data_IF_578688939106
#
_entry.id   IF_578688939106
#
_cell.length_a   1.000
_cell.length_b   1.000
_cell.length_c   1.000
_cell.angle_alpha   90.00
_cell.angle_beta   90.00
_cell.angle_gamma   90.00
#
_symmetry.space_group_name_H-M   'P 1'
#
loop_
_entity.id
_entity.type
_entity.pdbx_description
1 polymer ?
#
# COMPACT_ATOMS: atom_id res chain seq x y z
N UNK A 1 -30.22 -13.22 -24.96
CA UNK A 1 -30.24 -12.31 -25.56
C UNK A 1 -29.34 -11.65 -24.81
N UNK A 2 -27.97 -11.38 -25.10
CA UNK A 2 -26.59 -10.96 -23.92
C UNK A 2 -26.54 -9.62 -25.26
N UNK A 3 -26.79 -8.68 -24.72
CA UNK A 3 -26.49 -7.28 -25.01
C UNK A 3 -25.14 -6.97 -25.56
N UNK A 4 -24.85 -7.05 -26.89
CA UNK A 4 -23.67 -6.37 -27.33
C UNK A 4 -23.45 -4.70 -27.56
N UNK A 5 -23.62 -4.09 -26.49
CA UNK A 5 -23.59 -2.67 -26.40
C UNK A 5 -22.12 -2.52 -26.19
N UNK A 6 -21.55 -1.81 -27.58
CA UNK A 6 -20.58 -0.94 -27.63
C UNK A 6 -20.92 0.59 -26.14
N UNK A 7 -20.55 0.20 -25.15
CA UNK A 7 -20.67 0.99 -24.32
C UNK A 7 -19.44 2.51 -24.72
N UNK A 8 -19.97 3.54 -25.55
CA UNK A 8 -19.03 4.56 -25.26
C UNK A 8 -18.86 4.83 -23.92
N UNK A 9 -17.73 4.98 -23.92
CA UNK A 9 -17.00 5.30 -22.43
C UNK A 9 -16.84 6.47 -22.10
N UNK A 10 -16.75 7.07 -21.25
CA UNK A 10 -17.08 8.76 -21.47
C UNK A 10 -15.46 9.18 -20.58
N UNK A 11 -15.19 8.15 -20.56
CA UNK A 11 -13.95 8.38 -19.68
C UNK A 11 -13.89 8.45 -17.83
N UNK A 12 -15.17 8.21 -17.42
CA UNK A 12 -15.40 8.60 -15.84
C UNK A 12 -15.24 7.27 -15.34
N UNK A 13 -15.02 7.84 -13.74
CA UNK A 13 -15.03 6.38 -13.07
C UNK A 13 -16.29 5.46 -12.37
N UNK A 14 -17.10 5.88 -12.84
CA UNK A 14 -18.54 5.34 -13.28
C UNK A 14 -18.51 4.12 -14.59
N UNK A 15 -18.03 4.47 -15.63
CA UNK A 15 -17.61 3.74 -16.84
C UNK A 15 -16.24 2.67 -16.20
N UNK A 16 -15.56 3.00 -15.86
CA UNK A 16 -14.82 2.19 -15.18
C UNK A 16 -15.25 0.98 -14.39
N UNK A 17 -16.21 1.87 -13.01
CA UNK A 17 -16.60 0.90 -12.35
C UNK A 17 -17.55 -0.61 -12.95
N UNK A 18 -18.50 0.14 -14.35
CA UNK A 18 -18.98 -1.06 -14.87
C UNK A 18 -18.42 -1.92 -15.47
N UNK A 19 -16.88 -1.54 -16.56
CA UNK A 19 -15.83 -2.62 -17.12
C UNK A 19 -15.63 -3.38 -16.04
N UNK A 20 -14.65 -2.67 -15.19
CA UNK A 20 -14.43 -3.63 -14.58
C UNK A 20 -15.23 -4.50 -13.56
N UNK A 21 -16.32 -4.17 -12.74
CA UNK A 21 -17.00 -5.15 -13.02
C UNK A 21 -17.54 -6.60 -13.39
N UNK A 22 -17.49 -6.32 -15.11
CA UNK A 22 -17.83 -7.15 -15.52
C UNK A 22 -16.46 -8.09 -15.94
N UNK A 23 -15.46 -7.16 -16.15
CA UNK A 23 -14.24 -8.33 -16.09
C UNK A 23 -14.08 -8.75 -15.08
N UNK A 24 -14.36 -8.61 -14.09
CA UNK A 24 -13.94 -9.45 -13.11
C UNK A 24 -14.71 -10.00 -12.27
N UNK A 25 -15.83 -10.25 -12.46
CA UNK A 25 -16.93 -11.12 -11.81
C UNK A 25 -17.23 -12.59 -12.81
N UNK A 26 -17.29 -12.35 -14.12
CA UNK A 26 -16.91 -13.68 -14.77
C UNK A 26 -15.72 -14.84 -14.97
N UNK A 27 -16.37 -15.46 -15.48
CA UNK A 27 -15.05 -16.35 -16.58
C UNK A 27 -14.13 -15.73 -17.33
N UNK A 28 -14.18 -14.46 -17.94
CA UNK A 28 -13.46 -13.55 -18.70
C UNK A 28 -12.43 -13.77 -18.44
N UNK A 29 -11.82 -13.34 -17.72
CA UNK A 29 -10.18 -13.39 -17.21
C UNK A 29 -9.50 -14.93 -17.47
N UNK A 30 -10.23 -16.24 -16.88
CA UNK A 30 -9.49 -17.67 -17.16
C UNK A 30 -9.74 -17.72 -18.60
N UNK A 31 -10.82 -17.47 -19.52
CA UNK A 31 -11.04 -17.32 -21.01
C UNK A 31 -10.05 -16.87 -21.72
N UNK A 32 -9.73 -15.47 -21.72
CA UNK A 32 -8.23 -14.93 -21.91
C UNK A 32 -7.56 -15.47 -21.98
N UNK A 33 -7.24 -15.96 -20.59
CA UNK A 33 -5.47 -16.23 -20.14
C UNK A 33 -5.18 -18.35 -21.12
N UNK A 34 -6.90 -18.45 -21.37
CA UNK A 34 -6.89 -20.19 -21.75
C UNK A 34 -6.63 -19.47 -23.42
N UNK A 35 -7.28 -18.78 -24.45
CA UNK A 35 -7.20 -18.20 -25.15
C UNK A 35 -5.77 -17.70 -25.77
N UNK A 36 -5.03 -17.28 -24.75
CA UNK A 36 -3.95 -16.63 -24.84
C UNK A 36 -2.69 -18.32 -25.29
N UNK A 37 -3.06 -19.07 -24.59
CA UNK A 37 -1.95 -20.43 -24.09
C UNK A 37 -2.88 -21.14 -25.58
N UNK A 38 -3.56 -21.26 -25.97
CA UNK A 38 -4.16 -21.74 -27.09
C UNK A 38 -3.15 -21.23 -28.19
N UNK A 39 -2.20 -19.94 -28.38
CA UNK A 39 -1.97 -19.49 -29.70
C UNK A 39 -0.54 -19.99 -30.06
N UNK A 40 0.08 -20.67 -28.79
CA UNK A 40 1.20 -21.84 -28.79
C UNK A 40 1.95 -21.62 -28.00
N UNK A 41 3.42 -20.93 -28.24
CA UNK A 41 4.39 -20.65 -27.10
C UNK A 41 3.98 -19.63 -26.04
N UNK A 42 4.41 -19.88 -24.98
CA UNK A 42 4.23 -19.31 -23.77
C UNK A 42 5.14 -17.43 -23.98
N UNK A 43 5.98 -17.36 -25.07
CA UNK A 43 6.92 -16.06 -25.44
C UNK A 43 5.67 -15.51 -26.64
N UNK A 44 5.14 -15.86 -27.14
CA UNK A 44 4.34 -15.30 -27.96
C UNK A 44 2.30 -15.23 -27.04
N UNK A 45 2.31 -16.17 -25.74
CA UNK A 45 0.98 -15.33 -24.87
C UNK A 45 1.65 -13.93 -24.27
N UNK A 46 2.92 -14.34 -23.44
CA UNK A 46 3.13 -13.20 -23.25
C UNK A 46 3.61 -12.15 -24.00
N UNK A 47 3.74 -11.71 -24.97
CA UNK A 47 3.68 -10.42 -26.03
C UNK A 47 2.39 -10.19 -26.44
N UNK A 48 1.48 -10.97 -26.38
CA UNK A 48 0.00 -11.25 -26.55
C UNK A 48 -0.85 -10.13 -25.33
N UNK A 49 -0.41 -10.48 -24.25
CA UNK A 49 -0.70 -10.40 -23.51
C UNK A 49 -0.13 -8.58 -22.75
N UNK A 50 1.23 -7.77 -22.81
CA UNK A 50 2.07 -7.06 -22.76
C UNK A 50 1.27 -6.49 -23.90
N UNK A 51 0.76 -6.64 -25.48
CA UNK A 51 0.02 -5.67 -26.10
C UNK A 51 -0.84 -5.24 -25.86
N UNK A 52 -1.81 -6.25 -25.35
CA UNK A 52 -3.37 -5.97 -24.86
C UNK A 52 -3.54 -5.15 -23.81
N UNK A 53 -2.67 -5.27 -22.28
CA UNK A 53 -2.00 -4.29 -21.89
C UNK A 53 -1.76 -2.95 -21.89
N UNK A 54 -0.85 -2.46 -22.63
CA UNK A 54 -0.54 -1.41 -23.88
C UNK A 54 -1.83 -1.08 -24.19
N UNK A 55 -2.45 -1.37 -25.50
CA UNK A 55 -3.75 -1.20 -25.29
C UNK A 55 -5.07 -0.64 -24.97
N UNK A 56 -4.85 -1.27 -23.19
CA UNK A 56 -5.82 -1.13 -22.52
C UNK A 56 -6.96 -1.74 -23.01
N UNK A 57 -7.02 -3.13 -23.91
CA UNK A 57 -8.27 -3.59 -24.57
C UNK A 57 -8.03 -4.96 -24.77
N UNK A 58 -8.52 -6.01 -24.09
CA UNK A 58 -8.58 -7.44 -24.01
C UNK A 58 -10.10 -7.71 -24.75
N UNK A 59 -9.48 -8.84 -25.58
CA UNK A 59 -10.83 -9.74 -25.91
C UNK A 59 -10.55 -11.31 -26.15
N UNK A 60 -11.74 -11.93 -25.74
CA UNK A 60 -12.12 -12.77 -26.40
C UNK A 60 -12.93 -13.68 -26.73
N UNK A 61 -13.03 -14.70 -27.37
CA UNK A 61 -13.81 -15.14 -28.64
C UNK A 61 -15.30 -14.83 -28.58
N UNK A 62 -15.81 -14.38 -27.52
CA UNK A 62 -17.46 -13.84 -26.86
C UNK A 62 -17.23 -12.74 -26.46
N UNK A 63 -16.32 -11.72 -26.20
CA UNK A 63 -16.52 -10.40 -25.08
C UNK A 63 -15.00 -9.97 -25.47
N UNK A 64 -14.83 -8.16 -25.31
CA UNK A 64 -14.81 -7.49 -25.64
C UNK A 64 -14.03 -6.25 -24.93
N UNK A 65 -13.07 -5.95 -24.12
CA UNK A 65 -13.89 -4.78 -22.83
C UNK A 65 -12.29 -3.47 -23.40
N UNK A 66 -12.63 -2.82 -23.54
CA UNK A 66 -11.64 -1.20 -24.04
C UNK A 66 -11.73 -0.77 -22.45
N UNK A 67 -10.53 -0.25 -21.87
CA UNK A 67 -10.28 0.16 -20.87
C UNK A 67 -9.26 1.66 -21.21
N UNK A 68 -9.17 2.01 -22.76
CA UNK A 68 -8.06 3.07 -23.02
C UNK A 68 -8.75 4.52 -22.61
N UNK A 69 -9.95 4.88 -23.05
CA UNK A 69 -10.17 5.90 -22.73
C UNK A 69 -10.57 6.27 -21.30
N UNK A 70 -10.85 5.41 -20.49
CA UNK A 70 -10.75 5.51 -18.93
C UNK A 70 -9.71 5.59 -18.43
N UNK A 71 -8.94 4.71 -18.81
CA UNK A 71 -7.37 5.01 -17.91
C UNK A 71 -6.66 6.17 -18.51
N UNK A 72 -6.71 6.74 -19.33
CA UNK A 72 -6.34 7.85 -20.05
C UNK A 72 -6.66 9.43 -19.19
N UNK A 73 -8.08 9.63 -19.51
CA UNK A 73 -8.84 10.37 -18.99
C UNK A 73 -8.09 10.38 -17.41
N UNK A 74 -8.53 9.32 -16.51
CA UNK A 74 -8.10 8.92 -15.17
C UNK A 74 -6.79 9.19 -15.11
N UNK A 75 -5.93 9.25 -15.77
CA UNK A 75 -4.32 9.35 -15.18
C UNK A 75 -3.94 10.91 -16.02
N UNK A 76 -4.59 11.23 -16.89
CA UNK A 76 -4.48 12.45 -17.22
C UNK A 76 -4.73 13.38 -16.13
N UNK A 77 -6.27 13.38 -15.57
CA UNK A 77 -6.16 13.97 -14.61
C UNK A 77 -5.40 13.52 -13.32
N UNK A 78 -5.22 12.59 -12.85
CA UNK A 78 -4.40 12.29 -11.48
C UNK A 78 -3.03 13.12 -11.49
N UNK A 79 -2.15 12.76 -13.23
CA UNK A 79 -0.97 13.98 -13.21
C UNK A 79 -1.53 15.25 -13.20
N UNK A 80 -2.34 15.81 -13.33
CA UNK A 80 -2.68 17.24 -12.97
C UNK A 80 -2.84 17.29 -11.84
N UNK A 81 -3.23 16.59 -11.22
CA UNK A 81 -3.37 16.92 -9.41
C UNK A 81 -1.92 16.75 -9.12
N UNK A 82 -0.75 16.28 -9.52
CA UNK A 82 0.70 16.01 -9.27
C UNK A 82 0.62 14.70 -8.79
N UNK A 83 0.31 13.64 -8.82
CA UNK A 83 0.74 12.33 -8.99
C UNK A 83 0.67 11.51 -9.98
N UNK A 84 1.86 10.65 -9.89
CA UNK A 84 2.01 9.86 -11.16
C UNK A 84 1.63 8.31 -10.50
N UNK A 85 0.58 7.55 -11.07
CA UNK A 85 0.29 6.79 -10.36
C UNK A 85 0.87 5.07 -11.30
N UNK A 86 0.33 5.51 -12.44
CA UNK A 86 0.37 4.04 -13.57
C UNK A 86 1.90 4.34 -13.96
N UNK A 87 3.08 5.05 -13.69
CA UNK A 87 4.00 4.93 -14.17
C UNK A 87 5.45 4.65 -13.22
N UNK A 88 6.15 4.43 -13.54
CA UNK A 88 7.33 4.08 -12.93
C UNK A 88 8.57 5.01 -12.81
N UNK A 89 9.05 5.62 -11.93
CA UNK A 89 9.79 6.38 -11.21
C UNK A 89 11.29 6.10 -11.53
N UNK A 90 12.46 6.93 -12.67
CA UNK A 90 13.73 5.93 -12.59
C UNK A 90 14.51 7.05 -12.09
N UNK A 91 15.04 6.36 -10.60
CA UNK A 91 16.55 6.70 -10.15
C UNK A 91 17.52 7.40 -10.88
N UNK A 92 17.30 6.99 -12.00
CA UNK A 92 18.77 6.88 -12.60
C UNK A 92 18.86 8.37 -13.68
N UNK A 93 17.53 8.34 -14.16
CA UNK A 93 17.36 9.64 -15.54
C UNK A 93 16.62 10.91 -14.91
N UNK A 94 16.07 10.54 -13.37
CA UNK A 94 14.82 11.33 -12.77
C UNK A 94 13.91 11.32 -13.12
N UNK A 95 13.76 10.95 -14.87
CA UNK A 95 12.42 10.67 -15.18
C UNK A 95 10.95 9.68 -15.17
N UNK A 96 10.12 9.79 -14.90
CA UNK A 96 8.98 8.94 -14.71
C UNK A 96 9.03 7.66 -16.56
N UNK A 97 8.49 6.41 -16.45
CA UNK A 97 9.01 5.75 -17.62
C UNK A 97 7.15 5.72 -18.69
N UNK A 98 7.91 5.74 -20.00
CA UNK A 98 7.31 5.46 -20.93
C UNK A 98 6.11 4.56 -20.76
N UNK A 99 6.36 3.52 -20.79
CA UNK A 99 5.59 2.00 -20.65
C UNK A 99 4.39 2.36 -18.93
N UNK A 100 3.87 1.45 -19.29
CA UNK A 100 3.04 1.72 -17.54
C UNK A 100 3.80 0.60 -16.96
N UNK A 101 3.46 0.50 -15.71
CA UNK A 101 4.24 -0.85 -14.81
C UNK A 101 3.57 -1.86 -14.60
N UNK A 102 2.63 -2.46 -14.75
CA UNK A 102 2.38 -3.86 -15.48
C UNK A 102 3.10 -4.35 -16.85
N UNK A 103 2.76 -3.64 -18.16
CA UNK A 103 3.65 -3.64 -19.38
C UNK A 103 5.16 -3.61 -18.61
N UNK A 104 6.10 -2.74 -17.96
CA UNK A 104 7.40 -3.03 -17.72
C UNK A 104 7.64 -4.47 -16.72
N UNK A 105 6.61 -5.02 -15.91
CA UNK A 105 6.30 -6.19 -15.42
C UNK A 105 6.47 -7.36 -16.10
N UNK A 106 5.75 -7.40 -17.11
CA UNK A 106 5.69 -8.32 -18.21
C UNK A 106 7.33 -8.58 -18.82
N UNK A 107 7.34 -7.33 -18.76
CA UNK A 107 9.24 -6.99 -20.00
C UNK A 107 10.02 -8.08 -19.02
N UNK A 108 9.45 -7.52 -17.29
CA UNK A 108 10.63 -8.00 -16.21
C UNK A 108 10.49 -9.60 -16.50
N UNK A 109 9.30 -9.93 -16.26
CA UNK A 109 9.68 -11.45 -16.24
C UNK A 109 9.92 -11.81 -17.42
N UNK A 110 9.71 -11.74 -18.59
CA UNK A 110 9.98 -12.40 -19.90
C UNK A 110 11.78 -12.17 -20.05
N UNK A 111 12.16 -11.52 -19.67
CA UNK A 111 13.62 -11.40 -18.86
C UNK A 111 14.23 -12.16 -18.03
N UNK A 112 13.61 -12.53 -16.95
CA UNK A 112 14.05 -13.03 -16.51
C UNK A 112 14.19 -14.94 -16.79
N UNK A 113 13.36 -15.12 -17.63
CA UNK A 113 13.75 -16.66 -18.21
C UNK A 113 13.15 -17.57 -17.66
N UNK A 114 12.40 -17.25 -16.92
CA UNK A 114 11.93 -18.56 -16.18
C UNK A 114 11.45 -19.74 -16.92
N UNK A 115 11.98 -20.88 -16.51
CA UNK A 115 11.90 -21.93 -17.04
C UNK A 115 11.34 -22.76 -16.16
N UNK A 116 10.02 -24.31 -16.74
CA UNK A 116 9.45 -24.82 -15.78
C UNK A 116 8.49 -24.82 -14.39
N UNK A 117 8.01 -23.58 -15.41
CA UNK A 117 7.04 -22.88 -14.24
C UNK A 117 5.87 -23.04 -14.57
N UNK A 118 4.21 -22.54 -14.03
CA UNK A 118 3.36 -22.65 -14.63
C UNK A 118 2.93 -21.65 -15.52
N UNK A 119 2.72 -21.71 -16.49
CA UNK A 119 2.34 -20.32 -17.79
C UNK A 119 1.56 -19.89 -17.08
N UNK A 120 0.10 -20.78 -16.87
CA UNK A 120 -1.07 -19.90 -16.53
C UNK A 120 -1.40 -19.60 -15.61
N UNK A 121 -0.64 -19.75 -14.44
CA UNK A 121 -0.37 -18.99 -13.10
C UNK A 121 0.11 -17.79 -13.45
N UNK A 122 1.24 -17.77 -14.08
CA UNK A 122 1.81 -16.44 -14.59
C UNK A 122 1.26 -15.65 -15.73
N UNK A 123 0.87 -16.05 -16.11
CA UNK A 123 -0.17 -14.97 -17.31
C UNK A 123 -1.61 -14.64 -16.32
N UNK A 124 -2.11 -15.35 -15.63
CA UNK A 124 -3.06 -14.82 -14.65
C UNK A 124 -2.51 -13.96 -13.46
N UNK A 125 -1.72 -13.47 -13.01
CA UNK A 125 -1.07 -12.88 -12.19
C UNK A 125 -0.56 -11.74 -13.08
N UNK A 126 0.29 -11.85 -13.68
CA UNK A 126 0.09 -10.48 -14.33
C UNK A 126 -0.52 -10.15 -14.97
N UNK A 127 -2.20 -10.65 -15.75
CA UNK A 127 -2.91 -9.67 -15.97
C UNK A 127 -3.75 -9.23 -14.73
N UNK A 128 -3.78 -9.78 -13.71
CA UNK A 128 -4.40 -9.33 -12.18
C UNK A 128 -3.82 -8.04 -11.47
N UNK A 129 -2.19 -8.25 -12.22
CA UNK A 129 -1.28 -6.67 -11.56
C UNK A 129 -1.60 -5.55 -12.85
N UNK A 130 -2.12 -6.08 -14.19
CA UNK A 130 -2.55 -5.01 -15.05
C UNK A 130 -3.74 -4.16 -14.01
N UNK A 131 -5.23 -5.15 -13.78
CA UNK A 131 -6.43 -4.71 -12.83
C UNK A 131 -5.66 -4.66 -11.96
N UNK A 132 -5.02 -4.35 -10.66
CA UNK A 132 -5.07 -3.84 -10.01
C UNK A 132 -4.15 -2.43 -9.53
N UNK A 133 -3.55 -2.24 -10.78
CA UNK A 133 -2.71 -0.85 -10.77
C UNK A 133 -4.31 0.03 -11.51
N UNK A 134 -5.08 -0.44 -12.43
CA UNK A 134 -6.20 0.15 -12.56
C UNK A 134 -7.17 0.74 -11.57
N UNK A 135 -7.03 -0.47 -10.82
CA UNK A 135 -8.15 0.08 -9.20
C UNK A 135 -7.59 1.08 -8.70
N UNK A 136 -5.69 0.96 -8.10
CA UNK A 136 -5.15 1.74 -7.69
C UNK A 136 -5.61 3.52 -8.26
N UNK A 137 -5.55 3.50 -9.43
CA UNK A 137 -5.79 4.68 -10.38
C UNK A 137 -7.57 4.75 -10.08
N UNK A 138 -8.12 4.08 -9.78
CA UNK A 138 -9.62 3.74 -9.68
C UNK A 138 -9.49 4.93 -8.26
N UNK A 139 -9.36 4.96 -7.09
CA UNK A 139 -9.01 4.72 -5.96
C UNK A 139 -8.99 6.00 -5.36
N UNK A 140 -7.72 6.54 -6.51
CA UNK A 140 -7.24 8.16 -5.56
C UNK A 140 -8.37 9.30 -6.78
N UNK A 141 -9.31 8.64 -7.56
CA UNK A 141 -9.97 9.04 -8.65
C UNK A 141 -11.51 9.39 -7.42
N UNK A 142 -11.54 8.50 -6.38
CA UNK A 142 -13.09 8.17 -5.82
C UNK A 142 -13.47 9.60 -5.46
N UNK A 143 -13.25 11.18 -5.95
CA UNK A 143 -13.76 12.45 -5.28
C UNK A 143 -13.94 13.01 -7.17
N UNK A 144 -14.23 11.88 -7.84
CA UNK A 144 -14.36 12.70 -9.24
C UNK A 144 -15.80 13.09 -9.28
N UNK A 145 -16.35 12.14 -8.46
CA UNK A 145 -18.16 13.03 -8.09
C UNK A 145 -18.28 12.92 -6.42
N UNK A 146 -19.46 13.31 -6.44
CA UNK A 146 -19.91 13.87 -5.37
C UNK A 146 -19.87 12.72 -3.92
N UNK A 147 -19.63 11.39 -4.62
CA UNK A 147 -19.91 10.15 -3.53
C UNK A 147 -18.93 9.10 -3.15
N UNK A 148 -17.44 10.20 -2.82
CA UNK A 148 -16.30 8.95 -2.38
C UNK A 148 -16.69 8.07 -1.84
N UNK A 149 -17.90 8.35 -0.81
CA UNK A 149 -17.98 6.97 0.26
C UNK A 149 -18.38 5.75 -0.31
N UNK A 150 -19.31 6.27 -1.47
CA UNK A 150 -19.82 4.24 -2.45
C UNK A 150 -18.81 4.12 -3.36
N UNK A 151 -17.97 5.15 -3.89
CA UNK A 151 -16.95 4.48 -4.74
C UNK A 151 -15.60 4.00 -3.92
N UNK A 152 -15.44 4.25 -2.45
CA UNK A 152 -14.08 3.10 -1.65
C UNK A 152 -15.34 2.12 -1.42
N UNK A 153 -16.56 2.08 -1.44
CA UNK A 153 -17.05 0.40 -1.49
C UNK A 153 -17.08 -0.29 -2.41
N UNK A 154 -17.73 0.59 -3.94
CA UNK A 154 -17.54 -0.37 -4.73
C UNK A 154 -15.73 -0.63 -5.16
N UNK A 155 -14.88 -0.17 -5.33
CA UNK A 155 -13.59 -0.08 -5.48
C UNK A 155 -13.37 -1.42 -4.24
N UNK A 156 -13.75 -1.92 -2.86
CA UNK A 156 -12.97 -2.52 -2.17
C UNK A 156 -13.94 -4.09 -2.79
N UNK A 157 -15.07 -3.49 -3.22
CA UNK A 157 -15.60 -4.81 -3.96
C UNK A 157 -15.58 -5.26 -5.61
N UNK A 158 -14.86 -4.55 -6.00
CA UNK A 158 -14.04 -5.09 -7.08
C UNK A 158 -12.72 -5.35 -7.02
N UNK A 159 -11.70 -5.23 -5.90
CA UNK A 159 -10.79 -5.86 -5.30
C UNK A 159 -10.99 -7.16 -5.03
N UNK A 160 -12.00 -7.37 -3.88
CA UNK A 160 -12.36 -9.05 -3.68
C UNK A 160 -12.17 -9.81 -4.50
N UNK A 161 -13.76 -9.16 -5.57
CA UNK A 161 -13.46 -9.90 -7.13
C UNK A 161 -11.86 -10.30 -7.79
N UNK A 162 -11.48 -8.97 -7.94
CA UNK A 162 -9.82 -9.26 -8.51
C UNK A 162 -8.96 -10.30 -7.95
N UNK A 163 -9.20 -10.30 -6.54
CA UNK A 163 -8.48 -11.45 -5.56
C UNK A 163 -8.85 -12.75 -5.32
N UNK A 164 -10.20 -12.80 -5.89
CA UNK A 164 -11.09 -14.14 -5.82
C UNK A 164 -10.38 -14.96 -6.49
N UNK A 165 -11.60 -16.49 -6.57
CA UNK A 165 -11.13 -17.64 -7.17
C UNK A 165 -10.92 -17.36 -9.41
N UNK A 166 -11.95 -16.37 -9.44
CA UNK A 166 -12.01 -16.17 -10.85
C UNK A 166 -10.75 -15.38 -11.21
N UNK A 167 -9.58 -15.16 -10.79
CA UNK A 167 -8.60 -14.54 -11.40
C UNK A 167 -7.29 -15.39 -10.55
N UNK A 168 -5.96 -14.76 -10.53
CA UNK A 168 -4.91 -15.60 -10.09
C UNK A 168 -4.96 -16.10 -8.77
N UNK A 169 -5.70 -15.21 -7.79
CA UNK A 169 -6.04 -15.88 -6.64
C UNK A 169 -4.83 -15.30 -5.30
N UNK A 170 -4.18 -14.27 -5.87
CA UNK A 170 -3.14 -13.20 -5.10
C UNK A 170 -3.76 -12.75 -4.53
N UNK A 171 -3.35 -12.27 -3.36
CA UNK A 171 -4.08 -11.22 -2.50
C UNK A 171 -3.08 -10.18 -2.46
N UNK A 172 -3.87 -9.07 -2.68
CA UNK A 172 -2.40 -8.14 -3.09
C UNK A 172 -3.06 -7.05 -2.40
N UNK A 173 -4.05 -6.41 -1.62
CA UNK A 173 -4.44 -5.42 -0.64
C UNK A 173 -5.82 -5.89 0.14
N UNK A 174 -6.16 -5.70 0.93
CA UNK A 174 -7.56 -6.04 2.04
C UNK A 174 -8.85 -4.79 1.45
N UNK A 175 -8.68 -3.58 0.96
CA UNK A 175 -9.35 -2.41 0.99
C UNK A 175 -8.85 -1.12 0.01
N UNK A 176 -9.68 -0.18 -0.54
CA UNK A 176 -9.44 0.76 -1.23
C UNK A 176 -9.01 1.32 -0.93
N UNK A 177 -8.74 1.85 1.12
CA UNK A 177 -8.10 2.81 1.43
C UNK A 177 -6.68 2.26 1.20
N UNK A 178 -6.05 0.90 1.30
CA UNK A 178 -4.55 0.31 1.08
C UNK A 178 -4.34 0.66 -0.52
N UNK A 179 -5.64 0.94 -1.09
CA UNK A 179 -5.21 0.96 -2.58
C UNK A 179 -5.08 2.57 -2.97
N UNK A 180 -5.57 3.28 -1.93
CA UNK A 180 -5.20 4.61 -2.12
C UNK A 180 -3.76 4.93 -1.52
N UNK A 181 -3.47 4.31 -0.39
CA UNK A 181 -2.04 4.30 -0.14
C UNK A 181 -0.77 4.08 -1.43
N UNK A 182 -1.18 2.67 -1.74
CA UNK A 182 -0.49 2.37 -2.53
C UNK A 182 -0.05 3.39 -3.64
N UNK A 183 -1.35 4.07 -4.24
CA UNK A 183 -1.48 4.85 -5.64
C UNK A 183 -0.48 6.11 -5.13
N UNK A 184 -0.32 6.01 -4.01
CA UNK A 184 0.72 7.86 -3.29
C UNK A 184 2.11 7.26 -2.64
N UNK A 185 2.41 6.07 -2.92
CA UNK A 185 3.65 5.71 -2.40
C UNK A 185 4.74 5.15 -3.16
N UNK A 186 5.20 6.67 -4.01
CA UNK A 186 6.27 6.72 -4.82
C UNK A 186 6.72 8.02 -4.75
N UNK A 187 7.63 8.76 -5.55
CA UNK A 187 7.82 9.66 -5.32
C UNK A 187 7.19 10.39 -6.33
N UNK A 188 6.83 11.33 -5.96
CA UNK A 188 5.70 12.31 -6.91
C UNK A 188 6.37 13.81 -6.71
N UNK A 189 6.07 14.23 -7.62
CA UNK A 189 7.23 15.93 -8.03
C UNK A 189 6.60 16.87 -7.12
N UNK A 190 5.16 16.65 -6.72
CA UNK A 190 4.33 17.80 -5.95
C UNK A 190 4.12 17.49 -4.96
N UNK A 191 4.70 17.84 -3.77
CA UNK A 191 4.66 18.11 -1.97
C UNK A 191 3.01 18.49 -2.26
N UNK A 192 2.64 19.75 -2.54
CA UNK A 192 1.39 20.12 -2.31
C UNK A 192 0.24 19.09 -2.51
N UNK A 193 0.40 18.13 -3.71
CA UNK A 193 -0.23 17.18 -3.94
C UNK A 193 -1.16 16.25 -2.49
N UNK A 194 -0.02 16.35 -1.51
CA UNK A 194 -0.19 15.57 -0.82
C UNK A 194 -0.79 16.11 0.69
N UNK A 195 -0.90 17.57 0.35
CA UNK A 195 -1.71 18.61 0.99
C UNK A 195 -2.77 18.22 0.87
N UNK A 196 -3.50 18.37 -0.36
CA UNK A 196 -4.71 18.34 -0.66
C UNK A 196 -4.99 17.13 -0.86
N UNK A 197 -4.56 15.98 -0.51
CA UNK A 197 -4.69 14.40 -0.65
C UNK A 197 -5.48 14.62 0.36
N UNK A 198 -5.01 14.80 1.65
CA UNK A 198 -4.92 14.76 3.27
C UNK A 198 -6.33 15.51 3.27
N UNK A 199 -6.36 16.72 2.80
CA UNK A 199 -7.73 17.59 3.02
C UNK A 199 -9.10 16.85 2.52
N UNK A 200 -8.65 15.97 0.92
CA UNK A 200 -9.73 15.14 0.56
C UNK A 200 -10.10 13.72 1.51
N UNK A 201 -9.25 13.17 2.01
CA UNK A 201 -9.38 12.01 2.90
C UNK A 201 -10.18 12.35 4.06
N UNK A 202 -9.99 14.11 4.64
CA UNK A 202 -10.71 13.71 6.18
C UNK A 202 -12.25 14.52 5.86
N UNK A 203 -12.41 14.53 4.48
CA UNK A 203 -13.92 14.86 4.06
C UNK A 203 -14.79 13.38 3.87
N UNK A 204 -14.05 11.67 4.68
CA UNK A 204 -14.72 10.97 4.36
C UNK A 204 -15.13 10.59 5.94
N UNK A 205 -16.19 9.87 5.78
CA UNK A 205 -16.93 9.49 7.29
C UNK A 205 -15.34 9.03 8.40
N UNK A 206 -15.73 9.03 9.70
CA UNK A 206 -14.78 8.37 10.95
C UNK A 206 -14.50 7.59 10.84
N UNK A 207 -15.51 6.09 9.88
CA UNK A 207 -15.01 5.17 9.56
C UNK A 207 -13.93 4.72 9.05
N UNK A 208 -14.27 5.61 7.71
CA UNK A 208 -12.94 5.50 6.71
C UNK A 208 -12.14 6.19 7.08
N UNK A 209 -12.04 7.07 7.77
CA UNK A 209 -10.94 8.18 8.54
C UNK A 209 -9.77 7.34 9.04
N UNK A 210 -10.35 6.60 9.85
CA UNK A 210 -9.84 5.18 10.94
C UNK A 210 -9.18 4.18 10.09
N UNK A 211 -9.95 3.69 9.28
CA UNK A 211 -9.33 2.61 8.20
C UNK A 211 -7.98 3.05 7.20
N UNK A 212 -8.27 4.38 6.85
CA UNK A 212 -7.23 5.25 5.88
C UNK A 212 -5.87 5.40 7.29
N UNK A 213 -6.04 5.79 8.30
CA UNK A 213 -5.23 5.83 9.77
C UNK A 213 -4.56 4.95 9.70
N UNK A 214 -5.29 3.93 10.26
CA UNK A 214 -4.54 2.42 10.76
C UNK A 214 -3.74 1.93 9.28
N UNK A 215 -4.04 1.77 8.13
CA UNK A 215 -3.00 1.48 7.40
C UNK A 215 -1.64 2.44 7.06
N UNK A 216 -2.06 3.96 7.11
CA UNK A 216 -1.05 5.31 6.79
C UNK A 216 0.28 5.13 7.77
N UNK A 217 -0.04 4.34 9.22
CA UNK A 217 0.52 4.83 10.24
C UNK A 217 1.23 3.18 10.09
N UNK A 218 1.38 2.41 9.82
CA UNK A 218 1.42 1.20 9.47
C UNK A 218 2.54 1.38 7.94
N UNK A 219 2.20 2.10 6.96
CA UNK A 219 3.02 2.12 6.02
C UNK A 219 4.03 3.43 5.82
N UNK A 220 3.76 4.70 6.52
CA UNK A 220 4.36 5.55 7.19
C UNK A 220 5.54 5.37 8.10
N UNK A 221 5.13 4.33 8.65
CA UNK A 221 6.04 3.57 9.69
C UNK A 221 7.21 3.16 9.90
N UNK A 222 6.56 1.90 8.86
CA UNK A 222 7.73 1.15 8.36
C UNK A 222 8.56 1.95 7.21
N UNK A 223 8.45 3.20 6.67
CA UNK A 223 9.26 3.89 5.56
C UNK A 223 9.90 4.68 6.56
N UNK A 224 9.71 5.50 7.58
CA UNK A 224 10.49 6.57 8.11
C UNK A 224 11.33 5.39 9.12
N UNK A 225 11.26 4.65 9.71
CA UNK A 225 11.92 3.98 10.48
C UNK A 225 13.34 3.01 9.32
N UNK A 226 12.81 2.92 8.26
CA UNK A 226 14.03 2.07 7.24
C UNK A 226 14.95 3.58 6.58
N UNK A 227 13.85 5.05 6.36
CA UNK A 227 14.85 5.81 5.73
C UNK A 227 15.93 6.47 7.20
N UNK A 228 15.16 6.63 8.15
CA UNK A 228 16.46 7.16 9.47
C UNK A 228 17.74 6.17 9.54
N UNK A 229 17.58 4.97 9.21
CA UNK A 229 18.73 3.97 9.04
C UNK A 229 19.56 3.81 8.22
N UNK A 230 18.89 3.76 6.88
CA UNK A 230 19.14 3.58 5.72
C UNK A 230 19.93 5.19 4.69
N UNK A 231 19.21 5.96 5.03
CA UNK A 231 19.47 7.16 4.08
C UNK A 231 19.96 8.31 4.77
N UNK A 232 19.11 8.59 6.43
CA UNK A 232 19.86 9.56 7.06
C UNK A 232 20.64 9.34 8.40
N UNK A 233 21.24 8.04 8.21
CA UNK A 233 22.52 7.79 8.87
C UNK A 233 21.72 8.42 10.41
N UNK A 234 20.40 7.98 10.53
CA UNK A 234 19.89 8.63 12.21
C UNK A 234 19.78 10.23 12.57
N UNK A 235 20.33 11.04 11.48
CA UNK A 235 20.26 12.01 11.61
C UNK A 235 18.43 12.16 11.56
N UNK A 236 17.76 12.46 12.64
CA UNK A 236 16.40 12.83 12.90
C UNK A 236 15.95 14.38 12.08
N UNK A 237 17.08 15.36 12.28
CA UNK A 237 16.69 16.66 11.32
C UNK A 237 16.61 17.00 9.86
N UNK A 238 17.34 16.13 9.37
CA UNK A 238 17.75 16.10 7.92
C UNK A 238 16.29 14.97 7.26
N UNK A 239 16.36 13.63 8.08
CA UNK A 239 15.04 13.17 7.65
C UNK A 239 13.54 14.19 8.09
N UNK A 240 13.07 14.59 8.87
CA UNK A 240 12.15 15.47 9.06
C UNK A 240 12.34 16.75 7.85
N UNK A 241 13.48 17.00 7.46
CA UNK A 241 13.45 17.91 6.17
C UNK A 241 13.07 17.36 4.92
N UNK A 242 13.36 16.51 4.44
CA UNK A 242 13.04 15.88 3.57
C UNK A 242 12.05 14.91 3.13
N UNK A 243 11.19 14.43 4.51
CA UNK A 243 9.97 13.87 4.49
C UNK A 243 9.06 14.97 4.91
N UNK A 244 8.96 15.73 4.40
CA UNK A 244 7.74 17.33 4.93
C UNK A 244 6.36 16.96 4.17
N UNK A 245 6.24 15.76 3.14
CA UNK A 245 4.67 15.39 3.05
C UNK A 245 4.21 14.90 4.15
N UNK A 246 5.30 13.59 4.63
CA UNK A 246 4.75 12.39 5.53
C UNK A 246 4.57 12.97 6.46
N UNK A 247 4.92 13.46 7.21
CA UNK A 247 5.10 14.49 8.74
C UNK A 247 3.28 14.82 9.11
N UNK A 248 2.75 15.42 8.17
CA UNK A 248 1.85 15.68 8.57
C UNK A 248 0.58 15.39 7.90
N UNK A 249 0.74 13.73 6.91
CA UNK A 249 0.64 13.26 6.90
C UNK A 249 -0.12 12.05 8.08
N UNK A 250 1.63 11.47 8.54
CA UNK A 250 1.36 11.31 9.90
C UNK A 250 0.70 11.59 11.60
N UNK A 251 0.94 12.96 11.58
CA UNK A 251 0.25 13.75 12.66
C UNK A 251 -1.38 13.51 12.22
N UNK A 252 -1.73 13.55 11.03
CA UNK A 252 -3.51 13.14 10.65
C UNK A 252 -3.93 12.43 11.12
N UNK A 253 -3.32 11.12 11.04
CA UNK A 253 -3.49 9.75 10.84
C UNK A 253 -3.24 9.51 12.48
N UNK A 254 -2.52 9.38 13.07
CA UNK A 254 -2.11 10.13 14.42
C UNK A 254 -3.12 10.28 15.37
N UNK A 255 -3.89 11.42 15.28
CA UNK A 255 -4.57 12.57 15.65
C UNK A 255 -6.01 11.48 15.76
N UNK A 256 -6.66 11.19 14.10
CA UNK A 256 -7.81 10.52 14.09
C UNK A 256 -7.50 9.14 14.87
N UNK A 257 -6.62 8.35 14.84
CA UNK A 257 -6.79 7.61 15.93
C UNK A 257 -6.52 7.61 17.22
N UNK A 258 -6.06 8.65 18.12
CA UNK A 258 -6.00 8.89 19.12
C UNK A 258 -7.28 8.98 19.60
N UNK A 259 -8.29 9.90 18.43
CA UNK A 259 -9.52 10.18 18.96
C UNK A 259 -10.68 9.30 19.29
N UNK A 260 -10.38 8.00 18.01
CA UNK A 260 -11.02 6.74 18.04
C UNK A 260 -10.51 6.05 19.24
N UNK A 261 -9.50 5.87 19.71
CA UNK A 261 -9.10 5.45 21.13
C UNK A 261 -9.89 6.08 22.29
N UNK A 262 -9.98 7.33 22.56
CA UNK A 262 -10.49 7.93 23.17
C UNK A 262 -12.02 7.31 23.37
N UNK A 263 -12.28 7.42 21.81
CA UNK A 263 -14.28 7.21 21.46
C UNK A 263 -14.55 5.72 22.36
N UNK A 264 -13.66 4.56 21.70
CA UNK A 264 -13.46 3.11 22.27
C UNK A 264 -13.62 3.15 23.57
N UNK A 265 -12.37 3.78 24.48
CA UNK A 265 -12.11 3.92 25.98
C UNK A 265 -13.42 4.00 26.75
N UNK A 266 -13.99 5.24 26.44
CA UNK A 266 -14.80 5.62 27.07
C UNK A 266 -16.42 4.59 26.75
N UNK A 267 -16.38 4.20 25.79
CA UNK A 267 -17.64 3.82 25.35
C UNK A 267 -17.20 1.85 26.27
N UNK A 268 -16.35 1.87 27.27
CA UNK A 268 -16.09 0.39 28.19
C UNK A 268 -15.75 -0.71 27.82
N UNK A 269 -15.95 -0.49 25.79
CA UNK A 269 -15.75 -2.24 25.71
C UNK A 269 -14.23 -2.48 25.33
N UNK A 270 -13.98 -3.11 26.09
CA UNK A 270 -12.66 -4.21 25.37
C UNK A 270 -12.87 -5.02 24.19
N UNK A 271 -12.98 -4.47 23.18
CA UNK A 271 -12.90 -4.73 21.31
C UNK A 271 -11.62 -5.11 20.58
N UNK A 272 -11.75 -6.22 19.97
CA UNK A 272 -10.45 -6.37 19.15
C UNK A 272 -10.57 -4.73 18.28
N UNK A 273 -11.01 -3.72 17.90
CA UNK A 273 -10.91 -2.73 17.24
C UNK A 273 -9.86 -1.60 18.33
N UNK A 274 -10.26 -2.00 19.49
CA UNK A 274 -8.46 -1.13 20.48
C UNK A 274 -7.61 -1.17 20.25
N UNK A 275 -7.51 -2.75 20.59
CA UNK A 275 -6.10 -3.02 19.85
C UNK A 275 -5.80 -3.34 18.88
N UNK A 276 -6.62 -2.67 18.20
CA UNK A 276 -5.72 -2.07 16.44
C UNK A 276 -5.32 -1.02 16.81
N UNK A 277 -6.43 0.13 17.21
CA UNK A 277 -5.85 1.63 17.12
C UNK A 277 -4.66 1.49 18.00
N UNK A 278 -4.67 0.79 19.18
CA UNK A 278 -3.17 0.70 20.18
C UNK A 278 -1.41 0.38 19.23
N UNK A 279 -1.91 -0.93 18.45
CA UNK A 279 -0.87 -1.00 17.56
C UNK A 279 -0.60 0.15 16.38
N UNK A 280 -1.67 0.34 16.16
CA UNK A 280 -1.25 1.27 14.95
C UNK A 280 -0.80 3.05 15.48
N UNK A 281 -1.16 3.35 16.58
CA UNK A 281 -0.55 4.66 17.33
C UNK A 281 1.15 4.31 17.37
N UNK A 282 1.30 3.05 18.12
CA UNK A 282 2.42 2.58 18.50
C UNK A 282 3.58 2.75 16.49
N UNK A 283 2.98 1.54 15.77
CA UNK A 283 3.60 1.85 14.64
C UNK A 283 4.31 3.20 13.97
N UNK A 284 2.78 4.37 14.17
CA UNK A 284 2.99 5.66 13.73
C UNK A 284 4.05 6.01 14.68
N UNK A 285 4.68 5.93 15.92
CA UNK A 285 5.06 6.65 16.62
C UNK A 285 6.57 6.49 16.73
N UNK A 286 6.62 4.90 16.31
CA UNK A 286 8.10 4.30 16.46
C UNK A 286 9.34 5.08 15.65
N UNK A 287 8.93 5.70 14.26
CA UNK A 287 10.21 6.20 13.52
C UNK A 287 10.57 7.52 14.16
N UNK A 288 9.92 8.53 15.16
CA UNK A 288 10.35 9.77 15.53
C UNK A 288 8.84 10.15 16.58
N UNK A 289 9.33 9.62 17.87
CA UNK A 289 8.25 9.95 19.06
C UNK A 289 8.66 10.96 19.38
N UNK A 290 9.49 12.22 19.40
CA UNK A 290 9.92 13.27 19.30
C UNK A 290 8.88 14.43 18.61
N UNK A 291 9.05 14.25 17.45
CA UNK A 291 7.86 15.04 16.52
C UNK A 291 6.55 15.29 17.15
N UNK A 292 5.47 14.37 17.95
CA UNK A 292 4.59 14.48 18.51
C UNK A 292 4.59 14.81 20.19
N UNK A 293 5.56 13.89 20.57
CA UNK A 293 5.43 14.15 21.93
C UNK A 293 6.11 16.30 22.30
N UNK A 294 7.02 16.73 21.65
CA UNK A 294 7.29 17.80 22.24
C UNK A 294 6.62 18.64 21.96
N UNK A 295 6.97 19.96 22.54
CA UNK A 295 5.97 21.26 22.81
C UNK A 295 7.13 22.38 22.82
N UNK A 296 7.48 23.24 21.34
CA UNK A 296 6.99 23.42 20.18
C UNK A 296 7.17 22.39 19.29
N UNK A 297 6.11 21.82 18.31
CA UNK A 297 6.43 21.10 17.30
C UNK A 297 7.85 20.96 16.11
N UNK A 298 8.28 20.26 15.98
CA UNK A 298 9.39 20.65 14.58
C UNK A 298 9.12 21.36 13.84
N UNK A 299 9.85 22.06 13.22
CA UNK A 299 9.55 22.83 11.36
C UNK A 299 8.77 22.21 10.62
N UNK A 300 9.03 21.01 10.44
CA UNK A 300 8.11 20.14 9.28
C UNK A 300 6.58 19.89 9.72
N UNK A 301 6.16 20.26 11.24
CA UNK A 301 4.49 20.34 11.24
C UNK A 301 4.78 21.70 11.82
N UNK A 302 5.44 22.85 11.94
CA UNK A 302 4.69 24.14 12.39
C UNK A 302 3.69 24.91 12.03
N UNK A 303 2.88 24.16 10.83
CA UNK A 303 2.09 24.54 9.96
C UNK A 303 0.75 24.09 10.04
N UNK A 304 1.02 22.84 11.49
CA UNK A 304 -0.16 22.18 11.75
C UNK A 304 0.05 22.09 13.37
N UNK A 305 0.37 23.25 13.96
CA UNK A 305 0.42 23.47 15.27
C UNK A 305 -1.24 23.24 15.98
N UNK A 306 -1.87 23.83 15.49
CA UNK A 306 -3.62 23.48 16.35
C UNK A 306 -3.73 21.89 16.14
N UNK A 307 -3.46 21.35 15.41
CA UNK A 307 -3.90 19.89 15.26
C UNK A 307 -2.37 19.05 15.88
N UNK A 308 -1.09 19.30 16.02
CA UNK A 308 -0.53 18.65 16.85
C UNK A 308 -0.35 18.79 18.66
N UNK A 309 -1.00 20.12 18.33
CA UNK A 309 -1.45 20.34 20.08
C UNK A 309 -2.57 19.68 20.47
N UNK A 310 -3.79 19.31 19.71
CA UNK A 310 -4.83 18.32 20.04
C UNK A 310 -4.16 17.12 20.17
N UNK A 311 -3.63 16.09 19.40
CA UNK A 311 -2.70 15.24 19.75
C UNK A 311 -1.65 14.95 20.75
N UNK A 312 -1.06 16.06 20.83
CA UNK A 312 -0.39 16.22 22.33
C UNK A 312 -1.08 16.36 23.41
N UNK A 313 -2.37 16.87 23.60
CA UNK A 313 -3.22 16.99 24.64
C UNK A 313 -3.92 15.54 24.89
N UNK A 314 -4.26 14.87 23.82
CA UNK A 314 -4.84 13.32 24.00
C UNK A 314 -3.47 12.67 24.47
N UNK A 315 -2.77 12.36 23.74
CA UNK A 315 -1.68 11.81 23.80
C UNK A 315 -0.98 11.42 25.90
N UNK A 316 -0.88 13.13 26.42
CA UNK A 316 -0.52 13.40 27.98
C UNK A 316 -1.91 13.34 28.26
N UNK A 317 -2.99 12.82 28.06
CA UNK A 317 -4.31 12.54 28.76
C UNK A 317 -4.31 10.91 29.05
N UNK A 318 -3.61 10.38 28.22
CA UNK A 318 -3.72 9.13 28.38
C UNK A 318 -2.53 8.45 28.64
N UNK A 319 -1.46 9.39 29.24
CA UNK A 319 -0.30 8.48 28.70
C UNK A 319 0.41 7.06 29.69
N UNK A 320 0.03 7.68 30.90
CA UNK A 320 0.21 5.96 31.45
C UNK A 320 -0.41 5.15 31.23
N UNK A 321 -1.52 4.50 30.47
CA UNK A 321 -2.32 3.77 30.05
C UNK A 321 -1.86 3.64 29.01
N UNK A 322 -1.26 4.23 28.13
CA UNK A 322 -0.73 4.03 26.63
C UNK A 322 0.77 3.25 26.94
N UNK A 323 1.16 3.89 27.68
CA UNK A 323 2.61 3.19 27.98
C UNK A 323 2.84 1.84 28.44
N UNK A 324 1.43 1.46 29.20
CA UNK A 324 1.00 -0.35 29.66
C UNK A 324 1.30 -0.67 28.85
N UNK A 325 -0.50 -0.51 27.65
CA UNK A 325 -0.60 -0.66 26.27
C UNK A 325 0.44 -1.21 25.35
N UNK A 326 1.41 -0.27 25.00
CA UNK A 326 2.39 -0.44 24.23
C UNK A 326 3.43 -1.46 24.69
N UNK A 327 3.81 -1.46 25.89
CA UNK A 327 4.77 -2.24 26.41
C UNK A 327 4.19 -4.08 26.37
N UNK A 328 3.02 -4.02 26.16
CA UNK A 328 2.06 -5.17 25.79
C UNK A 328 2.43 -5.87 24.30
N UNK A 329 3.06 -4.99 23.23
CA UNK A 329 2.83 -5.24 22.35
C UNK A 329 5.06 -5.07 21.69
N UNK A 330 5.27 -5.00 22.39
CA UNK A 330 6.88 -5.33 22.74
C UNK A 330 7.30 -6.18 21.73
N UNK A 331 8.06 -6.09 20.50
CA UNK A 331 8.66 -7.50 19.78
C UNK A 331 9.33 -8.88 20.35
N UNK A 332 9.40 -9.73 20.00
CA UNK A 332 10.19 -10.68 20.82
C UNK A 332 10.28 -11.39 19.30
N UNK A 333 11.78 -12.39 19.66
CA UNK A 333 11.73 -13.12 18.53
C UNK A 333 11.16 -14.27 18.13
N UNK A 334 10.58 -14.74 18.87
CA UNK A 334 9.53 -15.45 18.82
C UNK A 334 8.05 -15.27 17.42
N UNK A 335 7.86 -14.48 17.62
CA UNK A 335 6.65 -14.12 16.94
C UNK A 335 6.83 -12.49 15.80
N UNK A 336 5.89 -12.81 14.89
CA UNK A 336 6.22 -11.77 13.77
C UNK A 336 5.90 -10.32 14.83
N UNK A 337 6.44 -9.38 14.02
CA UNK A 337 5.89 -7.80 14.51
C UNK A 337 5.96 -7.17 13.35
N UNK A 338 5.03 -6.17 12.83
CA UNK A 338 5.04 -5.36 12.13
C UNK A 338 6.20 -4.04 12.40
N UNK A 339 6.33 -4.12 13.77
CA UNK A 339 7.33 -2.89 14.05
C UNK A 339 9.18 -3.11 13.84
N UNK A 340 9.23 -4.47 13.48
CA UNK A 340 10.36 -5.14 12.80
C UNK A 340 10.42 -4.81 11.63
N UNK A 341 9.36 -4.50 10.69
CA UNK A 341 9.20 -4.30 9.55
C UNK A 341 9.33 -3.44 8.84
N UNK A 342 10.57 -3.31 7.79
CA UNK A 342 11.02 -1.72 7.55
C UNK A 342 11.65 -2.09 5.65
N UNK A 343 10.71 -0.75 4.91
CA UNK A 343 10.89 -0.54 3.78
C UNK A 343 10.74 0.60 3.66
N UNK A 344 11.77 0.65 2.27
CA UNK A 344 11.81 2.06 1.22
C UNK A 344 10.84 2.51 0.95
N UNK A 345 9.70 1.66 0.61
CA UNK A 345 8.26 2.41 -0.11
C UNK A 345 7.53 0.38 -0.29
N UNK A 346 6.05 0.75 -0.10
CA UNK A 346 5.09 -0.18 -0.07
C UNK A 346 5.33 -1.36 -1.27
N UNK A 347 5.34 -0.57 -2.27
CA UNK A 347 5.65 -0.68 -3.81
C UNK A 347 6.58 -1.57 -3.93
N UNK A 348 7.83 -1.39 -3.29
CA UNK A 348 9.16 -2.41 -3.20
C UNK A 348 9.14 -3.56 -2.57
N UNK A 349 7.79 -4.22 -1.10
CA UNK A 349 6.87 -4.52 -0.67
C UNK A 349 6.10 -5.65 -1.85
N UNK A 350 5.30 -4.84 -2.60
CA UNK A 350 4.74 -5.55 -3.45
C UNK A 350 5.41 -6.15 -4.56
N UNK A 351 6.53 -5.27 -5.17
CA UNK A 351 7.21 -5.55 -6.30
C UNK A 351 8.03 -7.44 -5.85
N UNK A 352 8.49 -6.81 -4.74
CA UNK A 352 9.44 -8.24 -4.13
C UNK A 352 8.20 -9.58 -4.06
N UNK A 353 7.27 -9.23 -3.53
CA UNK A 353 6.45 -10.36 -2.94
C UNK A 353 6.05 -10.90 -4.74
N UNK A 354 5.66 -10.50 -5.69
CA UNK A 354 5.32 -10.61 -6.77
C UNK A 354 6.89 -11.46 -7.62
N UNK A 355 7.68 -11.11 -7.29
CA UNK A 355 8.70 -11.68 -7.98
C UNK A 355 9.27 -12.89 -7.23
N UNK A 356 9.44 -13.10 -6.01
CA UNK A 356 9.05 -14.60 -5.57
C UNK A 356 8.32 -15.17 -5.72
N UNK A 357 6.80 -14.42 -6.03
CA UNK A 357 5.48 -15.43 -6.43
C UNK A 357 6.16 -16.08 -8.42
N UNK A 358 6.33 -14.96 -9.07
CA UNK A 358 6.99 -15.36 -10.29
C UNK A 358 8.18 -16.34 -10.68
N UNK A 359 9.46 -16.22 -8.85
CA UNK A 359 10.02 -17.20 -9.24
C UNK A 359 9.85 -18.66 -8.29
N UNK A 360 8.40 -18.83 -7.95
CA UNK A 360 8.21 -19.87 -6.79
C UNK A 360 6.99 -20.63 -7.75
N UNK A 361 6.19 -19.86 -8.94
CA UNK A 361 5.46 -20.26 -9.91
C UNK A 361 4.14 -20.78 -8.63
N UNK A 362 4.05 -19.39 -7.83
CA UNK A 362 3.07 -19.67 -6.84
C UNK A 362 2.29 -18.10 -6.89
N UNK A 363 1.64 -18.12 -5.93
CA UNK A 363 0.43 -17.09 -5.60
C UNK A 363 0.69 -16.47 -3.77
N UNK A 364 0.82 -15.48 -3.50
CA UNK A 364 0.81 -15.34 -2.06
C UNK A 364 -0.98 -15.18 -1.29
N UNK A 365 -1.01 -15.66 -0.56
CA UNK A 365 -2.48 -15.06 0.08
C UNK A 365 -2.62 -14.77 1.11
N UNK A 366 -1.43 -14.05 1.85
CA UNK A 366 -1.66 -12.83 2.82
C UNK A 366 -1.30 -11.29 1.92
N UNK A 367 -2.49 -10.80 2.50
CA UNK A 367 -2.50 -9.25 1.79
C UNK A 367 -1.55 -8.46 2.15
N UNK A 368 -0.76 -7.34 1.73
CA UNK A 368 -0.01 -6.62 2.10
C UNK A 368 -0.32 -6.17 3.57
N UNK A 369 -1.73 -5.62 4.01
CA UNK A 369 -1.89 -5.03 5.64
C UNK A 369 -2.23 -6.16 6.64
N UNK A 370 -1.81 -7.72 6.58
CA UNK A 370 -1.91 -8.13 7.25
C UNK A 370 -0.28 -8.36 7.85
N UNK A 371 0.97 -8.08 6.85
CA UNK A 371 2.56 -7.54 7.05
C UNK A 371 2.51 -6.46 8.03
N UNK A 372 1.48 -5.11 7.36
CA UNK A 372 1.69 -4.26 7.70
C UNK A 372 0.99 -3.56 9.21
N UNK A 373 -0.30 -4.43 9.68
CA UNK A 373 -0.61 -4.20 10.74
C UNK A 373 -0.89 -5.74 12.04
N UNK A 374 -0.42 -6.66 11.57
CA UNK A 374 0.00 -7.56 12.33
C UNK A 374 -1.29 -8.08 13.39
N UNK A 375 -2.54 -8.31 12.07
CA UNK A 375 -3.88 -8.20 12.53
C UNK A 375 -4.03 -9.82 13.57
N UNK A 376 -2.99 -10.76 13.40
CA UNK A 376 -3.10 -12.12 13.65
C UNK A 376 -2.74 -12.35 15.07
N UNK A 377 -3.40 -12.99 16.16
CA UNK A 377 -2.84 -13.34 16.85
C UNK A 377 -2.71 -15.40 16.87
N UNK A 378 -3.28 -15.56 15.71
CA UNK A 378 -3.23 -16.85 15.81
C UNK A 378 -1.75 -17.45 15.31
N UNK A 379 -1.17 -18.45 15.68
CA UNK A 379 0.39 -18.71 15.71
C UNK A 379 0.77 -19.37 14.27
N UNK A 380 -0.09 -20.09 13.64
CA UNK A 380 -0.05 -20.73 12.05
C UNK A 380 0.15 -19.60 11.39
N UNK A 381 -0.75 -18.52 11.64
CA UNK A 381 -1.12 -17.16 10.32
C UNK A 381 0.30 -16.23 10.82
N UNK A 382 0.88 -16.13 12.13
CA UNK A 382 1.93 -15.55 12.13
C UNK A 382 2.92 -16.17 12.10
N UNK A 383 3.44 -17.26 12.48
CA UNK A 383 4.32 -17.91 11.95
C UNK A 383 4.84 -17.85 9.88
N UNK A 384 3.01 -17.84 9.35
CA UNK A 384 3.42 -17.68 7.90
C UNK A 384 3.88 -16.01 7.51
N UNK A 385 3.65 -14.91 8.25
CA UNK A 385 3.58 -13.32 8.15
C UNK A 385 5.55 -13.38 8.44
N UNK A 386 5.52 -13.68 9.40
CA UNK A 386 7.46 -14.38 9.91
C UNK A 386 7.74 -15.05 8.43
N UNK A 387 7.78 -15.96 8.33
CA UNK A 387 8.24 -16.83 6.87
C UNK A 387 7.98 -15.34 5.61
N UNK A 388 7.10 -15.21 5.22
CA UNK A 388 7.08 -13.90 4.05
C UNK A 388 8.13 -12.86 4.31
N UNK A 389 8.21 -12.11 5.64
CA UNK A 389 8.93 -11.24 5.88
C UNK A 389 10.48 -11.46 5.36
N UNK A 390 10.83 -12.78 6.23
CA UNK A 390 12.07 -13.13 5.95
C UNK A 390 12.21 -14.05 4.29
N UNK A 391 11.57 -13.93 4.00
CA UNK A 391 11.62 -14.29 2.37
C UNK A 391 11.71 -13.24 1.38
N UNK A 392 11.13 -11.70 1.83
CA UNK A 392 11.08 -10.23 1.10
C UNK A 392 12.27 -9.92 1.57
N UNK A 393 12.66 -10.12 2.53
CA UNK A 393 14.15 -9.80 2.83
C UNK A 393 15.61 -10.31 2.36
N UNK A 394 15.45 -11.38 2.30
CA UNK A 394 16.77 -12.36 1.48
C UNK A 394 16.48 -11.73 0.25
N UNK A 395 15.42 -11.92 -0.24
CA UNK A 395 14.67 -11.26 -1.89
C UNK A 395 15.64 -10.08 -1.63
N UNK A 396 15.43 -8.74 -0.96
CA UNK A 396 15.85 -7.53 -0.67
C UNK A 396 17.68 -7.46 -0.62
N UNK A 397 18.11 -8.47 -0.69
CA UNK A 397 19.48 -8.66 -0.61
C UNK A 397 20.38 -9.84 -1.50
N UNK A 398 19.24 -9.99 -2.76
CA UNK A 398 19.78 -11.15 -3.08
C UNK A 398 21.24 -10.32 -4.59
N UNK A 399 20.46 -9.23 -5.19
CA UNK A 399 21.70 -8.03 -6.12
C UNK A 399 21.73 -7.31 -5.75
N UNK A 400 22.77 -6.16 -6.40
CA UNK A 400 23.17 -4.81 -6.31
C UNK A 400 22.17 -3.90 -6.78
N UNK A 401 21.06 -4.00 -7.61
CA UNK A 401 20.02 -3.59 -8.02
C UNK A 401 18.97 -3.44 -7.23
N UNK A 402 18.87 -4.26 -5.68
CA UNK A 402 17.81 -4.20 -5.05
C UNK A 402 18.28 -3.86 -3.92
N UNK A 403 19.42 -3.25 -3.51
CA UNK A 403 19.28 -2.71 -2.36
C UNK A 403 19.75 -0.86 -2.71
N UNK A 404 19.34 -0.17 -1.78
CA UNK A 404 19.19 0.94 -1.28
C UNK A 404 20.98 1.88 -1.12
N UNK A 405 20.32 3.03 -0.21
CA UNK A 405 21.73 3.48 -0.39
C UNK A 405 22.78 2.92 0.66
N UNK A 406 24.30 3.09 0.31
CA UNK A 406 25.26 2.30 0.94
C UNK A 406 25.66 0.90 0.93
N UNK A 407 24.38 0.11 0.35
CA UNK A 407 24.40 -1.10 -0.22
C UNK A 407 22.84 -2.22 0.70
N UNK A 408 22.35 -0.70 1.22
CA UNK A 408 21.04 -1.55 2.22
C UNK A 408 19.83 -1.82 2.00
N UNK A 409 19.38 -2.95 2.57
CA UNK A 409 18.64 -4.13 1.66
C UNK A 409 16.90 -2.92 1.74
N UNK A 410 16.28 -2.79 0.61
CA UNK A 410 15.04 -2.31 0.41
C UNK A 410 13.81 -2.81 1.59
N UNK A 411 14.10 -3.77 2.29
CA UNK A 411 13.50 -4.76 3.03
C UNK A 411 14.01 -5.38 3.87
N UNK A 412 13.52 -4.71 5.15
CA UNK A 412 14.53 -5.22 6.26
C UNK A 412 13.32 -6.12 7.61
N UNK A 413 13.56 -7.16 7.24
CA UNK A 413 13.02 -7.43 8.86
C UNK A 413 13.94 -8.23 10.14
N UNK A 414 13.99 -7.46 11.35
CA UNK A 414 14.55 -7.38 12.40
C UNK A 414 14.02 -7.08 13.57
N UNK A 415 13.68 -8.19 14.75
CA UNK A 415 12.82 -7.96 15.69
C UNK A 415 13.90 -7.12 16.95
N UNK A 416 15.18 -7.13 16.82
CA UNK A 416 16.14 -6.06 17.72
C UNK A 416 15.70 -4.96 17.45
N UNK A 417 15.97 -4.63 16.33
CA UNK A 417 15.52 -3.17 15.87
C UNK A 417 14.33 -2.69 16.02
N UNK A 418 13.57 -3.90 16.04
CA UNK A 418 11.96 -3.48 16.48
C UNK A 418 11.82 -3.35 17.92
N UNK A 419 12.36 -4.22 18.87
CA UNK A 419 12.27 -3.83 19.98
C UNK A 419 12.93 -2.45 20.48
N UNK A 420 14.12 -1.89 19.69
CA UNK A 420 14.85 -0.81 20.40
C UNK A 420 13.86 0.38 19.86
N UNK A 421 12.71 0.53 18.91
CA UNK A 421 11.81 1.29 18.21
C UNK A 421 10.64 1.34 19.13
N UNK A 422 10.48 0.25 19.70
CA UNK A 422 9.48 0.01 20.63
C UNK A 422 9.86 0.68 22.31
N UNK A 423 11.13 0.78 22.62
CA UNK A 423 11.33 1.40 23.75
C UNK A 423 11.89 2.34 23.85
N UNK A 424 12.37 2.84 22.61
CA UNK A 424 12.23 4.51 21.80
C UNK A 424 10.93 5.27 22.15
N UNK A 425 10.03 4.52 22.25
CA UNK A 425 8.34 5.40 21.99
C UNK A 425 8.49 5.34 23.67
N UNK A 426 8.50 3.94 24.38
CA UNK A 426 7.72 4.46 25.83
C UNK A 426 9.26 4.75 26.68
N UNK A 427 10.01 5.04 26.48
CA UNK A 427 11.16 5.94 27.30
C UNK A 427 11.14 7.62 27.12
N UNK A 428 10.62 7.75 25.86
CA UNK A 428 10.58 9.44 25.29
C UNK A 428 9.12 9.61 26.05
N UNK A 429 7.71 8.90 25.85
CA UNK A 429 6.42 9.09 26.49
C UNK A 429 6.81 9.39 27.76
N UNK A 430 7.86 8.43 28.56
CA UNK A 430 7.72 8.71 30.42
C UNK A 430 8.35 10.07 30.55
N UNK A 431 9.33 10.55 29.38
CA UNK A 431 10.49 11.77 29.58
C UNK A 431 9.35 13.28 28.99
N UNK A 432 8.84 13.29 28.34
CA UNK A 432 7.61 14.05 27.70
C UNK A 432 5.75 14.32 28.13
N UNK A 433 5.21 13.09 28.90
CA UNK A 433 3.99 13.26 28.59
C UNK A 433 3.59 12.41 30.15
N UNK A 434 4.58 11.85 30.67
CA UNK A 434 4.75 11.69 32.35
C UNK A 434 5.56 12.93 33.26
#
# INVERSE_FOLDING_TARGET
MEGTGESTTDGTLHSAHAILESLLRGSFRNQFIDELLETGEFPRAMNALRSSMKLHTFKSSGSFFSLGDVVKTLDDRTKAEGFEVFHSWNHSDHTFSNDNIPVLMVDHVTRMGIKDQDERACLSLLLDIYLFHVLTLCSIRSWDNDQPQENFDKITQLLEWLQGPYGSGHQFVKNAETLLVMAVSQYHPSDQAYDALIEKIWTLDTKRQVRFSLISTAVLGGHLRWGSRAMYSRDVVKMRADNAGDYPWLLYSLTTLMEEYVRLRRSGMENQARQKIIKALLNGLTPDPWAFFQTPPPVSLALYFEKHQVLQQLLAEYAEELATEFAAYRPTLENYSPLAFHFNFPHNVLNALLMVCFSEGSVERVPLNDLLLGETSDSPKNDKLKEVALKLMVFAGSRRDRVGPQGTKLIIYDPHVGLAHCNMVLSTMKKYLV
#
